data_IF_987456340702
#
_entry.id   IF_987456340702
#
_cell.length_a   1.000
_cell.length_b   1.000
_cell.length_c   1.000
_cell.angle_alpha   90.00
_cell.angle_beta   90.00
_cell.angle_gamma   90.00
#
_symmetry.space_group_name_H-M   'P 1'
#
loop_
_entity.id
_entity.type
_entity.pdbx_description
1 polymer ?
#
# COMPACT_ATOMS: atom_id res chain seq x y z
N UNK A 1 -25.31 -12.29 -10.50
CA UNK A 1 -24.66 -11.21 -9.71
C UNK A 1 -25.79 -11.20 -8.45
N UNK A 2 -25.59 -11.16 -7.08
CA UNK A 2 -26.63 -11.44 -6.24
C UNK A 2 -27.16 -10.18 -5.51
N UNK A 3 -28.30 -9.97 -5.27
CA UNK A 3 -29.50 -8.94 -4.79
C UNK A 3 -29.14 -8.83 -3.26
N UNK A 4 -29.12 -7.17 -3.49
CA UNK A 4 -28.91 -6.59 -1.88
C UNK A 4 -29.17 -7.54 -0.63
N UNK A 5 -30.39 -8.06 -0.78
CA UNK A 5 -30.60 -8.84 0.11
C UNK A 5 -29.96 -10.16 0.76
N UNK A 6 -29.45 -10.73 -0.67
CA UNK A 6 -28.41 -11.63 -0.34
C UNK A 6 -26.52 -10.85 0.06
N UNK A 7 -26.72 -10.24 -0.18
CA UNK A 7 -25.59 -9.15 0.24
C UNK A 7 -25.69 -9.50 1.74
N UNK A 8 -26.72 -8.72 1.93
CA UNK A 8 -26.72 -8.26 3.55
C UNK A 8 -26.70 -9.42 4.64
N UNK A 9 -27.57 -10.90 4.06
CA UNK A 9 -27.80 -11.84 4.61
C UNK A 9 -26.51 -12.81 5.09
N UNK A 10 -25.70 -12.51 3.67
CA UNK A 10 -24.23 -12.92 3.95
C UNK A 10 -23.30 -12.52 4.83
N UNK A 11 -23.67 -10.88 4.73
CA UNK A 11 -23.01 -9.89 6.25
C UNK A 11 -23.20 -10.49 7.73
N UNK A 12 -24.89 -10.81 7.60
CA UNK A 12 -25.58 -10.89 8.94
C UNK A 12 -24.66 -12.77 9.29
N UNK A 13 -24.98 -13.55 8.31
CA UNK A 13 -24.11 -14.48 8.64
C UNK A 13 -22.82 -14.32 9.03
N UNK A 14 -22.32 -13.77 8.31
CA UNK A 14 -20.63 -13.96 9.23
C UNK A 14 -20.53 -13.36 10.04
N UNK A 15 -21.55 -12.04 10.88
CA UNK A 15 -21.78 -11.70 12.11
C UNK A 15 -21.71 -12.72 13.07
N UNK A 16 -22.85 -13.21 12.79
CA UNK A 16 -23.50 -14.57 13.56
C UNK A 16 -22.21 -15.98 14.07
N UNK A 17 -21.45 -16.00 12.67
CA UNK A 17 -20.19 -17.03 12.88
C UNK A 17 -18.95 -16.31 13.81
N UNK A 18 -18.88 -15.10 13.57
CA UNK A 18 -17.91 -14.15 14.39
C UNK A 18 -18.48 -14.44 15.77
N UNK A 19 -19.62 -14.48 16.27
CA UNK A 19 -20.25 -14.39 17.60
C UNK A 19 -20.12 -15.86 18.16
N UNK A 20 -20.15 -16.91 17.23
CA UNK A 20 -20.04 -18.37 17.66
C UNK A 20 -18.86 -18.86 17.90
N UNK A 21 -17.52 -17.97 16.99
CA UNK A 21 -16.16 -18.48 17.18
C UNK A 21 -15.96 -17.93 18.56
N UNK A 22 -16.20 -16.92 18.49
CA UNK A 22 -15.99 -15.65 19.88
C UNK A 22 -16.29 -17.11 21.03
N UNK A 23 -17.44 -17.22 20.81
CA UNK A 23 -17.70 -18.45 22.27
C UNK A 23 -17.43 -19.25 22.30
N UNK A 24 -17.15 -20.28 21.18
CA UNK A 24 -16.51 -21.74 21.41
C UNK A 24 -15.47 -21.87 21.05
N UNK A 25 -14.59 -21.34 20.07
CA UNK A 25 -13.78 -21.90 19.87
C UNK A 25 -12.27 -21.31 20.51
N UNK A 26 -11.63 -22.06 20.71
CA UNK A 26 -10.78 -21.72 21.91
C UNK A 26 -9.17 -20.89 21.44
N UNK A 27 -8.88 -20.83 20.47
CA UNK A 27 -7.83 -19.77 19.75
C UNK A 27 -8.94 -17.98 19.84
N UNK A 28 -9.97 -18.46 18.48
CA UNK A 28 -10.76 -17.12 18.69
C UNK A 28 -10.68 -16.32 19.76
N UNK A 29 -11.26 -17.26 21.41
CA UNK A 29 -11.80 -16.62 22.26
C UNK A 29 -10.40 -16.21 22.83
N UNK A 30 -9.18 -16.44 22.84
CA UNK A 30 -8.07 -15.41 23.09
C UNK A 30 -7.64 -14.41 22.15
N UNK A 31 -7.83 -14.09 20.74
CA UNK A 31 -7.33 -13.22 20.28
C UNK A 31 -7.30 -12.20 20.93
N UNK A 32 -6.90 -10.73 20.90
CA UNK A 32 -6.79 -9.05 21.10
C UNK A 32 -6.77 -8.70 19.80
N UNK A 33 -6.82 -7.37 19.98
CA UNK A 33 -6.59 -6.44 18.87
C UNK A 33 -5.02 -6.45 18.03
N UNK A 34 -4.37 -6.66 19.29
CA UNK A 34 -3.12 -6.82 19.60
C UNK A 34 -2.30 -7.93 18.91
N UNK A 35 -3.17 -9.36 19.43
CA UNK A 35 -2.44 -10.57 18.36
C UNK A 35 -3.08 -10.61 16.56
N UNK A 36 -4.37 -10.09 16.70
CA UNK A 36 -4.53 -10.20 15.32
C UNK A 36 -4.13 -8.83 14.42
N UNK A 37 -3.15 -7.79 14.83
CA UNK A 37 -2.56 -7.20 14.05
C UNK A 37 -1.73 -7.25 12.86
N UNK A 38 -0.58 -7.85 13.41
CA UNK A 38 0.37 -9.09 12.31
C UNK A 38 -0.49 -9.65 11.57
N UNK A 39 -1.73 -10.00 11.44
CA UNK A 39 -2.15 -11.09 10.72
C UNK A 39 -3.01 -10.25 9.63
N UNK A 40 -4.17 -9.06 10.14
CA UNK A 40 -4.37 -7.82 9.33
C UNK A 40 -3.57 -7.31 8.57
N UNK A 41 -1.66 -6.91 8.87
CA UNK A 41 -1.10 -6.47 7.58
C UNK A 41 -0.87 -7.62 6.51
N UNK A 42 -0.54 -8.84 6.97
CA UNK A 42 -0.27 -10.22 6.26
C UNK A 42 -1.39 -9.77 5.33
N UNK A 43 -2.43 -10.25 5.25
CA UNK A 43 -3.58 -10.44 4.24
C UNK A 43 -4.01 -8.45 3.39
N UNK A 44 -3.63 -7.55 3.79
CA UNK A 44 -3.02 -6.90 3.47
C UNK A 44 -2.35 -6.76 1.97
N UNK A 45 -0.51 -7.55 2.69
CA UNK A 45 -0.04 -7.48 1.54
C UNK A 45 -0.03 -8.59 0.13
N UNK A 46 -1.42 -9.93 0.65
CA UNK A 46 -1.69 -10.47 0.47
C UNK A 46 -2.91 -10.64 -0.69
N UNK A 47 -3.73 -9.31 -0.19
CA UNK A 47 -4.31 -8.95 -1.69
C UNK A 47 -4.00 -7.74 -2.29
N UNK A 48 -2.66 -7.23 -1.73
CA UNK A 48 -1.96 -6.42 -2.49
C UNK A 48 -1.06 -7.36 -3.92
N UNK A 49 -0.42 -8.50 -3.54
CA UNK A 49 -0.04 -9.09 -4.44
C UNK A 49 -1.23 -10.03 -5.54
N UNK A 50 -2.51 -10.65 -4.56
CA UNK A 50 -3.19 -11.19 -5.84
C UNK A 50 -3.95 -9.48 -6.98
N UNK A 51 -3.99 -8.46 -6.50
CA UNK A 51 -4.18 -7.23 -7.13
C UNK A 51 -2.84 -7.09 -8.28
N UNK A 52 -1.85 -7.44 -8.25
CA UNK A 52 -0.88 -6.89 -8.85
C UNK A 52 -0.78 -8.17 -10.04
N UNK A 53 -1.63 -8.97 -9.54
CA UNK A 53 -0.80 -10.57 -10.08
C UNK A 53 -2.23 -11.00 -11.30
N UNK A 54 -3.27 -10.21 -11.37
CA UNK A 54 -4.71 -10.29 -11.53
C UNK A 54 -5.65 -11.31 -11.45
N UNK A 55 -5.06 -11.93 -10.24
CA UNK A 55 -5.64 -12.99 -9.89
C UNK A 55 -7.08 -12.75 -8.89
N UNK A 56 -8.42 -12.61 -9.69
CA UNK A 56 -9.61 -11.98 -9.17
C UNK A 56 -10.38 -13.44 -8.29
N UNK A 57 -9.82 -14.35 -8.46
CA UNK A 57 -10.19 -15.67 -7.46
C UNK A 57 -9.88 -15.39 -6.20
N UNK A 58 -8.14 -15.39 -6.08
CA UNK A 58 -7.51 -15.10 -5.01
C UNK A 58 -7.64 -13.24 -4.39
N UNK A 59 -8.17 -12.44 -4.74
CA UNK A 59 -8.68 -11.60 -4.38
C UNK A 59 -9.99 -11.31 -3.85
N UNK A 60 -10.95 -12.19 -4.15
CA UNK A 60 -12.12 -12.43 -3.29
C UNK A 60 -12.11 -13.00 -1.77
N UNK A 61 -10.63 -13.56 -1.90
CA UNK A 61 -10.13 -14.73 -0.77
C UNK A 61 -10.21 -13.38 0.14
N UNK A 62 -8.67 -12.59 -0.45
CA UNK A 62 -8.01 -11.49 0.58
C UNK A 62 -9.08 -10.75 0.98
N UNK A 63 -10.14 -10.42 0.24
CA UNK A 63 -10.68 -9.45 0.63
C UNK A 63 -12.29 -10.09 1.51
N UNK A 64 -12.46 -11.34 1.71
CA UNK A 64 -13.18 -12.33 2.74
C UNK A 64 -11.90 -11.95 4.15
N UNK A 65 -10.53 -12.24 3.83
CA UNK A 65 -9.87 -12.47 5.61
C UNK A 65 -9.89 -11.19 6.00
N UNK A 66 -9.68 -9.81 5.24
CA UNK A 66 -9.76 -8.53 5.81
C UNK A 66 -11.05 -8.08 6.08
N UNK A 67 -12.34 -8.94 5.48
CA UNK A 67 -13.79 -8.24 6.08
C UNK A 67 -13.78 -9.42 7.03
N UNK A 68 -13.46 -10.04 7.69
CA UNK A 68 -12.92 -11.17 8.88
C UNK A 68 -12.61 -10.55 10.13
N UNK A 69 -11.44 -10.43 9.79
CA UNK A 69 -10.33 -9.42 10.82
C UNK A 69 -11.12 -8.05 11.19
N UNK A 70 -12.38 -6.94 10.21
CA UNK A 70 -12.77 -6.09 10.56
C UNK A 70 -13.86 -6.29 11.46
N UNK A 71 -14.69 -7.26 11.02
CA UNK A 71 -15.69 -8.22 12.23
C UNK A 71 -15.19 -8.75 13.18
N UNK A 72 -14.06 -8.76 13.57
CA UNK A 72 -13.06 -9.61 14.78
C UNK A 72 -12.82 -8.45 15.27
N UNK A 73 -12.14 -7.54 15.12
CA UNK A 73 -12.29 -6.17 15.58
C UNK A 73 -13.35 -5.55 16.24
N UNK A 74 -14.49 -5.50 15.76
CA UNK A 74 -15.78 -4.92 15.98
C UNK A 74 -16.20 -5.90 17.28
N UNK A 75 -16.11 -7.25 17.18
CA UNK A 75 -16.24 -8.16 17.78
C UNK A 75 -16.07 -7.64 19.17
N UNK A 76 -14.11 -7.50 19.35
CA UNK A 76 -14.01 -7.36 20.69
C UNK A 76 -13.95 -6.22 21.16
N UNK A 77 -13.97 -5.02 20.03
CA UNK A 77 -14.83 -4.06 20.91
C UNK A 77 -16.07 -3.51 20.97
N UNK A 78 -16.52 -4.45 21.03
CA UNK A 78 -18.38 -4.84 21.66
C UNK A 78 -17.60 -5.35 22.83
N UNK A 79 -17.39 -6.40 23.16
CA UNK A 79 -17.22 -6.98 24.36
C UNK A 79 -16.94 -6.69 25.72
N UNK A 80 -16.21 -5.12 25.51
CA UNK A 80 -15.68 -3.84 26.09
C UNK A 80 -16.77 -2.46 26.54
N UNK A 81 -17.91 -2.93 25.36
CA UNK A 81 -18.32 -1.50 24.92
C UNK A 81 -17.92 -0.10 24.55
N UNK A 82 -16.97 -0.28 23.65
CA UNK A 82 -16.20 0.85 23.36
C UNK A 82 -17.12 1.10 21.97
N UNK A 83 -17.17 -0.01 21.17
CA UNK A 83 -17.57 0.05 19.73
C UNK A 83 -18.24 -1.21 19.35
N UNK A 84 -19.23 -1.28 18.27
CA UNK A 84 -19.42 -2.73 17.19
C UNK A 84 -19.24 -2.34 15.82
N UNK A 85 -19.54 -3.02 15.15
CA UNK A 85 -19.81 -2.80 13.17
C UNK A 85 -20.56 -2.23 13.00
N UNK A 86 -22.08 -2.03 13.64
CA UNK A 86 -22.74 -0.70 13.40
C UNK A 86 -22.29 0.76 13.72
N UNK A 87 -21.01 1.08 14.91
CA UNK A 87 -20.60 2.34 14.75
C UNK A 87 -19.46 2.38 13.56
N UNK A 88 -18.81 1.30 13.22
CA UNK A 88 -17.75 1.34 12.15
C UNK A 88 -18.52 1.43 10.95
N UNK A 89 -19.33 0.82 10.51
CA UNK A 89 -20.33 1.26 9.33
C UNK A 89 -20.68 2.82 8.98
N UNK A 90 -20.84 3.12 10.44
CA UNK A 90 -22.11 4.28 10.24
C UNK A 90 -20.89 5.15 10.20
N UNK A 91 -19.83 5.25 11.20
CA UNK A 91 -18.59 5.96 10.95
C UNK A 91 -18.06 6.67 9.86
N UNK A 92 -18.10 5.49 9.16
CA UNK A 92 -17.43 5.63 7.67
C UNK A 92 -18.94 6.16 6.76
N UNK A 93 -19.71 5.44 6.66
CA UNK A 93 -20.88 6.74 5.64
C UNK A 93 -20.98 7.86 6.12
N UNK A 94 -21.07 8.21 7.29
CA UNK A 94 -20.93 9.78 7.87
C UNK A 94 -20.18 10.43 6.99
N UNK A 95 -18.98 9.90 7.63
CA UNK A 95 -17.65 10.38 7.00
C UNK A 95 -17.60 10.95 5.26
N UNK A 96 -17.55 9.40 4.50
CA UNK A 96 -18.29 9.80 2.84
C UNK A 96 -19.39 10.72 2.72
N UNK A 97 -20.19 10.57 3.55
CA UNK A 97 -21.10 11.47 3.07
C UNK A 97 -20.65 13.01 3.30
N UNK A 98 -20.31 13.40 4.03
CA UNK A 98 -19.23 14.57 4.32
C UNK A 98 -18.75 15.05 3.54
N UNK A 99 -17.46 13.98 2.68
CA UNK A 99 -16.25 14.43 1.84
C UNK A 99 -16.76 14.68 0.73
N UNK A 100 -18.31 13.99 0.15
CA UNK A 100 -18.71 14.31 -1.13
C UNK A 100 -19.87 14.80 -1.50
N UNK A 101 -18.96 16.45 -0.87
CA UNK A 101 -20.22 17.35 -0.81
C UNK A 101 -20.72 17.33 -2.53
N UNK A 102 -20.21 17.36 -3.69
CA UNK A 102 -20.56 17.05 -4.83
C UNK A 102 -21.61 15.78 -5.11
N UNK A 103 -21.71 15.02 -4.62
CA UNK A 103 -23.01 14.11 -4.16
C UNK A 103 -23.87 13.61 -3.98
N UNK A 104 -23.74 14.70 -2.07
CA UNK A 104 -24.82 14.45 -1.26
C UNK A 104 -25.12 15.93 -1.00
N UNK A 105 -24.64 17.09 -1.33
CA UNK A 105 -25.00 18.38 -1.16
C UNK A 105 -24.88 19.15 -2.48
N UNK A 106 -24.54 20.50 -2.44
CA UNK A 106 -25.12 21.20 -3.43
C UNK A 106 -23.29 22.49 -4.09
N UNK A 107 -22.73 21.32 -3.91
CA UNK A 107 -21.23 21.82 -4.71
C UNK A 107 -21.13 21.22 -6.25
N UNK A 108 -20.57 21.80 -6.60
CA UNK A 108 -19.93 21.48 -8.12
C UNK A 108 -18.93 21.62 -8.32
N UNK A 109 -18.49 20.08 -8.74
CA UNK A 109 -16.75 19.96 -9.47
C UNK A 109 -16.75 19.99 -10.46
N UNK A 110 -15.33 20.49 -11.29
CA UNK A 110 -15.43 20.64 -12.61
C UNK A 110 -14.33 19.30 -13.14
N UNK A 111 -13.75 18.42 -12.25
CA UNK A 111 -12.72 17.36 -12.38
C UNK A 111 -12.62 16.66 -11.33
N UNK A 112 -11.54 15.78 -11.08
CA UNK A 112 -10.65 14.89 -10.15
C UNK A 112 -10.19 15.50 -9.02
N UNK A 113 -9.13 16.53 -10.00
CA UNK A 113 -8.29 17.54 -9.27
C UNK A 113 -8.71 18.25 -7.99
N UNK A 114 -10.16 18.89 -8.48
CA UNK A 114 -10.66 19.77 -7.76
C UNK A 114 -11.65 18.53 -6.76
N UNK A 115 -12.08 17.52 -6.93
CA UNK A 115 -12.46 16.75 -5.74
C UNK A 115 -11.07 16.23 -4.77
N UNK A 116 -10.19 16.13 -5.68
CA UNK A 116 -9.16 15.62 -4.54
C UNK A 116 -8.73 16.79 -3.66
N UNK A 117 -8.64 18.27 -4.68
CA UNK A 117 -8.16 19.63 -3.46
C UNK A 117 -9.89 19.98 -2.30
N UNK A 118 -10.27 19.75 -2.89
CA UNK A 118 -12.00 19.57 -1.70
C UNK A 118 -11.52 18.43 -1.01
N UNK A 119 -11.16 17.34 -1.15
CA UNK A 119 -11.08 16.96 0.12
C UNK A 119 -10.28 16.90 0.60
N UNK A 120 -8.87 17.88 0.33
CA UNK A 120 -7.64 18.00 1.65
C UNK A 120 -8.13 19.17 2.72
N UNK A 121 -9.11 19.68 2.04
CA UNK A 121 -9.60 20.94 2.78
C UNK A 121 -10.52 20.75 3.64
N UNK A 122 -11.66 19.66 3.61
CA UNK A 122 -12.50 19.58 4.54
C UNK A 122 -11.97 18.67 5.44
N UNK A 123 -10.61 17.88 5.06
CA UNK A 123 -9.83 17.16 6.43
C UNK A 123 -9.18 18.34 7.27
N UNK A 124 -9.02 19.42 6.72
CA UNK A 124 -7.74 20.77 7.17
C UNK A 124 -9.36 21.15 8.36
N UNK A 125 -10.43 21.42 7.76
CA UNK A 125 -11.84 22.10 8.50
C UNK A 125 -12.05 20.84 9.21
N UNK A 126 -11.90 19.00 9.68
CA UNK A 126 -12.02 18.37 10.48
C UNK A 126 -11.18 18.73 11.48
N UNK A 127 -9.88 19.78 11.75
CA UNK A 127 -9.22 19.81 13.21
C UNK A 127 -7.87 19.59 13.14
N UNK A 128 -7.86 18.64 11.76
CA UNK A 128 -6.26 18.45 11.80
C UNK A 128 -5.65 19.44 11.41
N UNK A 129 -4.33 20.02 12.92
CA UNK A 129 -2.92 21.25 13.00
C UNK A 129 -2.47 20.72 11.72
N UNK A 130 -2.43 20.48 11.10
CA UNK A 130 -1.46 19.82 9.96
C UNK A 130 -1.82 18.87 8.22
N UNK A 131 -1.09 19.42 7.80
CA UNK A 131 -1.60 18.83 6.28
C UNK A 131 -1.34 17.01 6.14
N UNK A 132 -0.03 17.11 6.84
CA UNK A 132 0.45 15.96 7.18
C UNK A 132 -0.08 15.05 8.65
N UNK A 133 -0.54 15.25 8.88
CA UNK A 133 -1.01 15.04 10.48
C UNK A 133 -2.09 13.61 9.36
N UNK A 134 -2.02 12.34 9.79
CA UNK A 134 -2.53 11.18 9.59
C UNK A 134 -1.71 10.39 8.61
N UNK A 135 -0.91 10.68 8.36
CA UNK A 135 0.37 10.31 7.26
C UNK A 135 0.64 9.06 8.79
N UNK A 136 0.49 8.07 8.71
CA UNK A 136 0.76 6.72 9.27
C UNK A 136 2.33 6.64 9.96
N UNK A 137 2.74 6.83 10.99
CA UNK A 137 4.12 6.77 11.24
C UNK A 137 4.57 5.21 11.03
N UNK A 138 3.74 4.40 11.01
CA UNK A 138 4.46 3.11 10.45
C UNK A 138 4.48 2.68 9.08
N UNK A 139 3.99 3.57 8.30
CA UNK A 139 4.22 2.91 6.97
C UNK A 139 5.65 2.55 6.26
N UNK A 140 5.76 1.81 5.35
CA UNK A 140 7.05 1.44 5.04
C UNK A 140 7.08 2.97 4.17
N UNK A 141 9.19 2.80 4.28
CA UNK A 141 9.23 4.32 4.07
C UNK A 141 8.85 4.82 2.19
N UNK A 142 8.87 3.64 1.56
CA UNK A 142 8.39 4.05 0.13
C UNK A 142 6.87 4.81 0.00
N UNK A 143 5.95 3.77 0.24
CA UNK A 143 4.52 4.29 0.37
C UNK A 143 4.55 5.68 1.28
N UNK A 144 5.60 5.81 1.76
CA UNK A 144 5.14 7.11 3.26
C UNK A 144 5.59 8.26 2.20
N UNK A 145 6.75 8.39 1.71
CA UNK A 145 7.09 9.43 1.01
C UNK A 145 6.15 9.63 -0.01
N UNK A 146 5.76 8.58 -0.91
CA UNK A 146 4.93 8.55 -2.22
C UNK A 146 3.36 9.74 -1.36
N UNK A 147 3.07 9.25 -0.23
CA UNK A 147 1.76 9.74 0.63
C UNK A 147 2.22 11.02 0.82
N UNK A 148 3.27 11.50 1.59
CA UNK A 148 3.81 12.98 2.25
C UNK A 148 3.65 13.72 0.85
N UNK A 149 4.05 13.58 -0.41
CA UNK A 149 4.14 14.44 -1.64
C UNK A 149 2.67 14.31 -2.27
N UNK A 150 2.00 13.64 -2.54
CA UNK A 150 0.44 13.29 -2.59
C UNK A 150 -0.23 14.19 -1.81
N UNK A 151 0.10 14.14 -0.20
CA UNK A 151 -0.50 15.60 0.59
C UNK A 151 -0.41 16.80 0.30
N UNK A 152 1.21 17.15 -0.10
CA UNK A 152 1.74 18.86 0.08
C UNK A 152 1.35 19.10 -1.20
N UNK A 153 1.31 18.04 -1.94
CA UNK A 153 0.64 18.71 -3.98
C UNK A 153 -0.77 18.90 -3.78
N UNK A 154 -1.73 18.19 -3.15
CA UNK A 154 -3.49 18.47 -2.77
C UNK A 154 -3.08 20.16 -1.97
N UNK A 155 -2.05 20.83 -1.32
CA UNK A 155 -2.04 22.13 -0.68
C UNK A 155 -1.63 23.10 -1.81
N UNK A 156 -1.07 22.81 -2.92
CA UNK A 156 -0.65 23.91 -3.85
C UNK A 156 0.89 23.43 -3.60
N UNK A 157 1.70 22.74 -2.70
CA UNK A 157 3.10 22.60 -2.61
C UNK A 157 3.76 21.70 -3.90
N UNK A 158 3.97 22.01 -4.83
CA UNK A 158 4.16 20.45 -6.15
C UNK A 158 4.97 21.75 -7.03
N UNK A 159 5.75 21.07 -7.93
CA UNK A 159 6.33 21.30 -9.47
C UNK A 159 4.94 21.86 -10.32
N UNK A 160 5.53 22.71 -11.12
CA UNK A 160 4.99 22.98 -12.17
C UNK A 160 4.95 22.04 -13.64
N UNK A 161 6.23 21.72 -13.34
CA UNK A 161 6.33 20.51 -14.40
C UNK A 161 7.17 19.80 -14.42
N UNK A 162 6.94 18.37 -15.00
CA UNK A 162 8.01 16.88 -14.94
C UNK A 162 9.59 17.17 -14.81
N UNK A 163 10.00 18.32 -15.67
CA UNK A 163 11.18 18.22 -15.95
C UNK A 163 11.77 18.93 -14.80
N UNK A 164 11.04 19.87 -13.93
CA UNK A 164 11.90 20.39 -13.02
C UNK A 164 12.01 19.50 -12.08
N UNK A 165 10.86 18.29 -11.78
CA UNK A 165 11.29 17.56 -10.97
C UNK A 165 12.64 16.11 -11.83
N UNK A 166 13.07 16.46 -12.70
CA UNK A 166 13.52 15.46 -13.36
C UNK A 166 14.92 16.43 -12.75
N UNK A 167 15.18 18.10 -12.79
CA UNK A 167 15.96 18.55 -12.73
C UNK A 167 16.35 18.46 -11.38
N UNK A 168 15.78 18.27 -10.18
CA UNK A 168 15.93 17.43 -8.61
C UNK A 168 16.28 16.67 -8.65
N UNK A 169 15.77 15.16 -9.11
CA UNK A 169 16.73 14.52 -9.24
C UNK A 169 17.95 14.16 -9.88
N UNK A 170 18.05 15.08 -10.72
CA UNK A 170 19.84 14.96 -11.18
C UNK A 170 20.26 15.68 -9.96
N UNK A 171 19.98 16.76 -9.80
CA UNK A 171 20.98 17.42 -8.58
C UNK A 171 21.24 16.36 -7.49
N UNK A 172 20.91 15.80 -6.92
CA UNK A 172 20.40 15.05 -5.67
C UNK A 172 21.49 13.60 -6.02
N UNK A 173 21.15 13.55 -7.36
CA UNK A 173 22.34 12.37 -8.08
C UNK A 173 23.53 12.92 -7.49
N UNK A 174 23.77 13.79 -7.98
CA UNK A 174 25.39 14.53 -8.15
C UNK A 174 25.52 14.99 -6.85
N UNK A 175 24.78 15.45 -5.98
CA UNK A 175 24.83 15.49 -4.35
C UNK A 175 25.51 14.24 -3.45
N UNK A 176 24.69 12.93 -4.00
CA UNK A 176 25.42 11.87 -3.86
C UNK A 176 26.81 11.80 -4.35
N UNK A 177 27.03 11.18 -5.68
CA UNK A 177 27.80 11.17 -5.94
C UNK A 177 29.13 12.61 -5.17
N UNK A 178 28.99 13.59 -5.21
CA UNK A 178 30.35 14.33 -4.09
C UNK A 178 30.26 13.42 -3.19
N UNK A 179 28.94 13.19 -2.34
CA UNK A 179 29.70 12.81 -0.83
C UNK A 179 30.23 11.37 -0.76
N UNK A 180 29.49 10.57 -2.08
CA UNK A 180 30.56 9.63 -1.94
C UNK A 180 31.91 9.57 -2.65
N UNK A 181 32.20 10.55 -3.13
CA UNK A 181 33.82 11.20 -3.70
C UNK A 181 34.60 11.99 -2.21
N UNK A 182 33.98 12.41 -1.33
CA UNK A 182 34.29 13.04 -0.09
C UNK A 182 34.65 11.71 0.57
N UNK A 183 34.18 10.34 0.92
CA UNK A 183 33.73 9.43 1.60
C UNK A 183 33.36 9.19 2.82
N UNK A 184 32.06 10.85 2.79
CA UNK A 184 31.11 10.64 3.65
C UNK A 184 30.15 10.05 4.19
N UNK A 185 29.91 8.89 5.51
CA UNK A 185 29.22 7.94 5.51
C UNK A 185 28.04 8.47 5.43
N UNK A 186 27.54 9.59 6.70
CA UNK A 186 26.94 10.50 7.42
C UNK A 186 25.70 10.94 6.13
N UNK A 187 27.01 11.56 5.50
CA UNK A 187 26.32 12.48 4.59
C UNK A 187 25.28 11.55 3.06
N UNK A 188 26.76 10.30 2.81
CA UNK A 188 25.77 9.40 2.02
C UNK A 188 24.26 8.63 1.86
N UNK A 189 23.92 8.44 3.08
CA UNK A 189 23.15 7.88 3.85
C UNK A 189 21.79 9.18 3.81
N UNK A 190 22.02 10.04 3.76
CA UNK A 190 21.30 11.45 3.61
C UNK A 190 20.81 11.67 1.81
N UNK A 191 21.99 11.96 1.31
CA UNK A 191 21.64 12.24 -0.01
C UNK A 191 20.90 10.94 -0.49
N UNK A 192 21.20 9.91 -0.25
CA UNK A 192 20.60 8.30 -1.10
C UNK A 192 19.34 8.64 -0.59
N UNK A 193 19.45 8.99 0.89
CA UNK A 193 17.71 9.22 1.29
C UNK A 193 16.94 10.27 0.07
N UNK A 194 17.63 11.35 -0.02
CA UNK A 194 17.26 12.62 -1.07
C UNK A 194 16.72 12.05 -2.62
N UNK A 195 17.86 11.40 -3.04
CA UNK A 195 17.42 10.74 -4.38
C UNK A 195 16.74 9.42 -4.46
N UNK A 196 16.06 9.07 -3.28
CA UNK A 196 14.89 7.85 -3.43
C UNK A 196 13.57 8.77 -3.16
N UNK A 197 14.01 10.00 -2.42
CA UNK A 197 12.50 10.73 -2.07
C UNK A 197 12.20 11.14 -3.44
N UNK A 198 12.84 12.01 -4.56
CA UNK A 198 13.10 12.72 -5.68
C UNK A 198 12.53 11.87 -6.77
N UNK A 199 13.32 10.85 -6.87
CA UNK A 199 12.57 9.10 -7.60
C UNK A 199 11.24 9.21 -7.54
N UNK A 200 10.71 8.86 -6.48
CA UNK A 200 9.26 8.61 -5.90
C UNK A 200 8.28 10.03 -6.28
N UNK A 201 8.94 11.22 -6.29
CA UNK A 201 8.20 12.49 -6.54
C UNK A 201 8.18 12.25 -8.34
N UNK A 202 9.06 12.15 -9.01
CA UNK A 202 8.94 11.79 -10.67
C UNK A 202 8.61 10.80 -10.73
N UNK A 203 8.05 9.75 -10.37
CA UNK A 203 7.39 8.54 -10.27
C UNK A 203 5.86 9.00 -10.63
N UNK A 204 5.54 9.92 -9.35
CA UNK A 204 4.21 10.74 -9.11
C UNK A 204 3.74 11.29 -10.39
N UNK A 205 4.37 12.48 -11.24
CA UNK A 205 4.53 13.14 -12.47
C UNK A 205 4.29 12.62 -13.84
N UNK A 206 4.98 11.22 -13.43
CA UNK A 206 4.57 10.30 -14.40
C UNK A 206 3.56 9.11 -14.20
N UNK A 207 2.66 9.86 -13.55
CA UNK A 207 1.51 8.62 -12.46
C UNK A 207 1.43 7.19 -12.89
N UNK A 208 2.56 7.11 -12.22
CA UNK A 208 3.31 5.63 -11.69
C UNK A 208 2.99 5.84 -10.18
N UNK A 209 2.57 4.70 -10.21
CA UNK A 209 2.87 4.37 -8.27
C UNK A 209 3.95 3.65 -7.93
N UNK A 210 5.04 4.04 -7.39
CA UNK A 210 6.46 3.52 -6.90
C UNK A 210 6.80 2.45 -6.62
N UNK A 211 5.57 2.12 -4.74
CA UNK A 211 5.36 0.55 -4.70
C UNK A 211 5.12 -0.13 -5.55
N UNK A 212 3.92 -0.47 -6.62
CA UNK A 212 3.61 -0.92 -7.37
C UNK A 212 4.43 -1.57 -8.28
N UNK A 213 5.62 -0.42 -8.91
CA UNK A 213 6.77 -0.65 -10.14
C UNK A 213 7.67 -1.33 -9.28
N UNK A 214 8.05 -1.03 -8.33
CA UNK A 214 9.19 -1.78 -7.81
C UNK A 214 8.97 -3.17 -7.29
N UNK A 215 7.51 -3.25 -6.91
CA UNK A 215 6.97 -4.96 -6.47
C UNK A 215 7.00 -5.60 -7.76
N UNK A 216 6.05 -5.22 -9.16
CA UNK A 216 7.04 -5.94 -10.36
C UNK A 216 7.91 -6.17 -10.68
N UNK A 217 9.03 -5.59 -10.10
CA UNK A 217 10.14 -5.74 -10.33
C UNK A 217 10.93 -6.66 -9.43
N UNK A 218 10.36 -6.67 -8.53
CA UNK A 218 10.92 -7.37 -7.27
C UNK A 218 10.19 -9.27 -7.68
N UNK A 219 9.07 -9.06 -8.15
CA UNK A 219 8.36 -10.41 -8.88
C UNK A 219 9.39 -10.75 -9.78
N UNK A 220 9.33 -9.58 -10.97
CA UNK A 220 10.47 -10.30 -12.20
C UNK A 220 11.55 -10.57 -11.82
N UNK A 221 12.28 -10.04 -11.13
CA UNK A 221 13.90 -10.64 -10.81
C UNK A 221 13.72 -11.72 -9.70
N UNK A 222 12.72 -12.62 -9.40
CA UNK A 222 12.12 -13.41 -8.14
C UNK A 222 11.89 -14.54 -9.45
N UNK A 223 11.20 -14.54 -10.21
CA UNK A 223 11.04 -14.99 -11.27
C UNK A 223 11.88 -15.98 -12.36
N UNK A 224 12.93 -14.15 -12.52
CA UNK A 224 14.51 -14.81 -13.29
C UNK A 224 15.15 -16.10 -12.59
N UNK A 225 15.06 -15.53 -11.55
CA UNK A 225 16.14 -16.29 -10.22
C UNK A 225 15.78 -17.59 -10.19
N UNK A 226 14.81 -17.82 -9.90
CA UNK A 226 14.41 -19.35 -9.96
C UNK A 226 14.83 -20.37 -11.26
N UNK A 227 14.02 -19.71 -12.23
CA UNK A 227 14.65 -20.12 -13.40
C UNK A 227 15.83 -20.74 -13.58
N UNK A 228 16.90 -19.52 -13.46
CA UNK A 228 18.22 -19.80 -13.33
C UNK A 228 18.68 -20.52 -12.10
N UNK A 229 18.11 -20.71 -11.29
CA UNK A 229 18.40 -21.85 -10.41
C UNK A 229 17.44 -23.30 -10.53
N UNK A 230 16.78 -23.67 -11.67
CA UNK A 230 16.08 -24.81 -12.10
C UNK A 230 17.18 -25.28 -12.73
N UNK A 231 17.61 -24.20 -13.77
CA UNK A 231 18.78 -24.08 -14.65
C UNK A 231 20.18 -24.85 -14.09
N UNK A 232 20.57 -24.51 -13.59
CA UNK A 232 21.77 -24.70 -12.40
C UNK A 232 21.62 -26.23 -12.00
N UNK A 233 20.60 -26.35 -11.68
CA UNK A 233 20.05 -27.54 -11.03
C UNK A 233 19.83 -29.07 -12.21
N UNK A 234 19.41 -28.36 -13.24
CA UNK A 234 19.12 -29.38 -14.79
C UNK A 234 20.73 -29.57 -15.27
N UNK A 235 21.50 -28.83 -15.07
CA UNK A 235 22.86 -28.95 -15.49
C UNK A 235 24.07 -29.60 -14.23
N UNK A 236 23.48 -30.00 -13.11
CA UNK A 236 23.82 -30.58 -11.88
C UNK A 236 25.17 -29.42 -11.25
N UNK A 237 25.05 -28.56 -11.46
CA UNK A 237 25.87 -27.41 -11.09
C UNK A 237 25.28 -26.38 -9.82
N UNK A 238 25.97 -26.00 -8.10
CA UNK A 238 25.89 -25.22 -7.91
C UNK A 238 26.14 -24.19 -8.30
N UNK A 239 24.82 -23.05 -7.67
CA UNK A 239 25.16 -21.89 -8.35
C UNK A 239 26.47 -21.22 -7.85
N UNK A 240 26.96 -21.50 -6.43
CA UNK A 240 27.82 -21.13 -5.79
C UNK A 240 29.37 -21.51 -6.76
N UNK A 241 29.69 -22.54 -7.51
CA UNK A 241 30.62 -23.20 -8.54
C UNK A 241 30.21 -22.75 -9.77
N UNK A 242 29.40 -21.38 -10.20
CA UNK A 242 29.01 -21.00 -11.61
C UNK A 242 29.58 -19.65 -11.84
N UNK A 243 30.16 -19.56 -12.30
CA UNK A 243 30.86 -17.48 -12.86
C UNK A 243 30.03 -16.97 -13.39
N UNK A 244 29.63 -16.12 -13.08
CA UNK A 244 28.37 -14.68 -13.14
C UNK A 244 28.26 -14.92 -14.84
N UNK A 245 29.23 -15.10 -15.78
CA UNK A 245 28.97 -14.81 -17.32
C UNK A 245 28.10 -16.47 -17.64
N UNK A 246 27.74 -17.46 -17.06
CA UNK A 246 27.16 -18.68 -17.19
C UNK A 246 25.51 -18.48 -16.42
N UNK A 247 25.67 -17.67 -15.56
CA UNK A 247 24.31 -17.34 -15.10
C UNK A 247 23.87 -16.45 -15.90
N UNK A 248 23.98 -15.31 -16.34
CA UNK A 248 23.63 -14.56 -17.24
C UNK A 248 23.80 -15.10 -18.85
N UNK A 249 24.11 -16.03 -19.03
CA UNK A 249 23.16 -17.15 -20.05
C UNK A 249 21.68 -17.39 -19.53
N UNK A 250 21.44 -17.71 -18.41
CA UNK A 250 20.28 -18.45 -18.02
C UNK A 250 19.28 -16.90 -17.98
N UNK A 251 19.75 -15.64 -17.28
CA UNK A 251 19.17 -15.00 -17.07
C UNK A 251 18.12 -14.41 -18.20
N UNK A 252 19.37 -13.97 -19.19
CA UNK A 252 19.14 -13.84 -20.36
C UNK A 252 17.63 -14.87 -21.43
N UNK A 253 17.95 -16.34 -21.06
CA UNK A 253 16.85 -17.30 -21.42
C UNK A 253 15.63 -16.63 -20.66
N UNK A 254 15.68 -16.31 -19.53
CA UNK A 254 14.89 -16.01 -18.93
C UNK A 254 14.17 -14.72 -18.99
N UNK A 255 14.61 -13.97 -19.89
CA UNK A 255 13.68 -12.48 -20.37
C UNK A 255 13.39 -13.17 -21.50
N UNK A 256 13.24 -13.99 -22.10
CA UNK A 256 12.21 -14.31 -22.99
C UNK A 256 11.09 -15.35 -23.00
N UNK A 257 10.87 -15.48 -21.55
CA UNK A 257 9.67 -16.43 -20.88
C UNK A 257 8.88 -15.06 -20.57
#
# INVERSE_FOLDING_TARGET
MNSRKDQLQAFDRLLTIMDELREKCPWDKKQTMETLRHLTIEETYELGDAILDNDLDEVKGELGDLLLHIVFYAKIGSETKDFDIADVLNQICEKLIYRHPHIYGDVDVADEEEVKRNWENLKLKEGKKSVLQGVPKSLPALVKANRIQDKVAGVGFDWEEPQQVFGKLKEELEELQHEVTENNADKIEAEFGDVLFSMINYARFLKVNPENALERTNKKFISRFQYLEEKAKEKGVALKDMTLGEMDVFWEEAKLL
#
